data_IF_605834085312
#
_entry.id   IF_605834085312
#
_cell.length_a   1.000
_cell.length_b   1.000
_cell.length_c   1.000
_cell.angle_alpha   90.00
_cell.angle_beta   90.00
_cell.angle_gamma   90.00
#
_symmetry.space_group_name_H-M   'P 1'
#
loop_
_entity.id
_entity.type
_entity.pdbx_description
1 polymer ?
#
# COMPACT_ATOMS: atom_id res chain seq x y z
N UNK A 1 -51.32 37.59 -19.64
CA UNK A 1 -49.48 38.16 -19.40
C UNK A 1 -48.67 38.05 -17.92
N UNK A 2 -49.78 36.24 -17.53
CA UNK A 2 -49.26 35.75 -16.19
C UNK A 2 -48.16 34.92 -15.81
N UNK A 3 -47.25 34.64 -17.17
CA UNK A 3 -45.99 33.79 -16.99
C UNK A 3 -44.66 34.72 -16.22
N UNK A 4 -44.46 36.10 -16.04
CA UNK A 4 -43.83 36.91 -15.82
C UNK A 4 -43.88 36.90 -14.16
N UNK A 5 -44.70 36.73 -13.49
CA UNK A 5 -44.94 37.02 -12.12
C UNK A 5 -44.10 35.94 -11.12
N UNK A 6 -44.31 34.58 -11.70
CA UNK A 6 -44.48 32.88 -10.79
C UNK A 6 -42.22 33.31 -10.36
N UNK A 7 -41.72 33.55 -11.50
CA UNK A 7 -40.51 33.15 -10.73
C UNK A 7 -39.77 34.23 -9.70
N UNK A 8 -40.79 35.86 -9.76
CA UNK A 8 -40.14 36.61 -8.88
C UNK A 8 -41.05 36.25 -7.63
N UNK A 9 -42.10 35.76 -7.51
CA UNK A 9 -42.83 35.27 -6.01
C UNK A 9 -41.78 34.61 -5.78
N UNK A 10 -41.25 33.09 -6.57
CA UNK A 10 -40.36 31.90 -5.95
C UNK A 10 -39.08 32.61 -5.31
N UNK A 11 -38.39 33.66 -6.29
CA UNK A 11 -37.41 33.99 -5.58
C UNK A 11 -37.53 34.73 -4.65
N UNK A 12 -38.39 35.67 -4.06
CA UNK A 12 -39.07 35.85 -2.89
C UNK A 12 -39.24 34.99 -1.39
N UNK A 13 -40.02 33.85 -2.22
CA UNK A 13 -40.20 33.06 -1.01
C UNK A 13 -39.03 32.19 -0.42
N UNK A 14 -38.19 31.80 -1.50
CA UNK A 14 -36.54 31.67 -1.14
C UNK A 14 -36.00 32.33 0.13
N UNK A 15 -35.89 33.79 -0.57
CA UNK A 15 -35.46 34.51 0.65
C UNK A 15 -36.12 34.65 1.65
N UNK A 16 -36.75 34.69 1.81
CA UNK A 16 -38.18 34.28 3.37
C UNK A 16 -37.63 33.06 3.58
N UNK A 17 -37.25 31.67 3.44
CA UNK A 17 -37.32 30.42 3.95
C UNK A 17 -35.79 30.03 3.98
N UNK A 18 -34.93 30.61 3.10
CA UNK A 18 -33.26 30.54 3.32
C UNK A 18 -33.01 30.07 4.38
N UNK A 19 -32.99 30.22 5.44
CA UNK A 19 -32.70 29.25 6.65
C UNK A 19 -32.96 27.99 6.47
N UNK A 20 -34.10 27.39 6.40
CA UNK A 20 -35.04 26.20 6.12
C UNK A 20 -34.46 25.38 5.43
N UNK A 21 -34.14 26.08 3.71
CA UNK A 21 -33.15 25.85 2.37
C UNK A 21 -31.53 25.10 3.16
N UNK A 22 -31.14 25.91 3.52
CA UNK A 22 -29.87 26.00 3.55
C UNK A 22 -29.58 24.73 4.80
N UNK A 23 -30.55 24.58 5.93
CA UNK A 23 -31.07 23.48 6.49
C UNK A 23 -30.75 22.12 5.96
N UNK A 24 -32.08 21.96 5.26
CA UNK A 24 -31.93 20.92 3.91
C UNK A 24 -30.90 20.43 3.24
N UNK A 25 -30.46 21.55 2.79
CA UNK A 25 -28.74 21.10 2.19
C UNK A 25 -27.75 20.82 2.99
N UNK A 26 -27.87 21.23 3.96
CA UNK A 26 -26.87 20.19 5.00
C UNK A 26 -26.87 19.26 5.09
N UNK A 27 -28.08 18.88 5.81
CA UNK A 27 -28.49 17.12 5.70
C UNK A 27 -28.31 16.63 4.63
N UNK A 28 -28.70 17.14 3.47
CA UNK A 28 -28.21 16.04 2.56
C UNK A 28 -26.77 16.00 2.07
N UNK A 29 -25.97 17.11 1.99
CA UNK A 29 -24.62 17.34 2.14
C UNK A 29 -23.90 15.93 2.55
N UNK A 30 -23.94 16.50 4.05
CA UNK A 30 -23.96 15.38 5.30
C UNK A 30 -23.90 14.28 4.84
N UNK A 31 -24.98 13.69 4.11
CA UNK A 31 -25.40 11.94 3.88
C UNK A 31 -24.92 11.69 2.62
N UNK A 32 -24.82 12.61 1.20
CA UNK A 32 -24.20 11.97 0.24
C UNK A 32 -22.54 12.31 0.75
N UNK A 33 -21.79 13.05 1.42
CA UNK A 33 -20.53 13.30 1.74
C UNK A 33 -19.93 12.23 2.68
N UNK A 34 -21.07 11.59 3.53
CA UNK A 34 -20.88 10.36 4.09
C UNK A 34 -21.06 9.08 3.27
N UNK A 35 -21.32 8.79 2.56
CA UNK A 35 -22.45 7.56 1.46
C UNK A 35 -20.30 7.75 0.78
N UNK A 36 -20.05 8.60 -0.17
CA UNK A 36 -19.37 9.08 -0.77
C UNK A 36 -17.59 8.80 -0.29
N UNK A 37 -17.74 9.45 0.54
CA UNK A 37 -16.61 8.75 1.89
C UNK A 37 -16.33 7.27 1.54
N UNK A 38 -17.72 6.60 2.23
CA UNK A 38 -17.09 5.36 2.79
C UNK A 38 -17.10 4.88 1.06
N UNK A 39 -17.54 4.68 0.03
CA UNK A 39 -18.01 4.34 -0.69
C UNK A 39 -15.99 4.28 -1.57
N UNK A 40 -15.52 5.72 -1.52
CA UNK A 40 -14.44 6.05 -1.92
C UNK A 40 -13.10 5.37 -1.12
N UNK A 41 -13.26 4.77 -0.08
CA UNK A 41 -12.38 4.49 0.89
C UNK A 41 -11.68 2.91 0.46
N UNK A 42 -12.39 2.27 -0.06
CA UNK A 42 -12.11 0.70 -0.45
C UNK A 42 -11.80 1.06 -1.80
N UNK A 43 -11.72 1.22 -2.89
CA UNK A 43 -11.29 1.66 -4.33
C UNK A 43 -9.66 2.31 -4.06
N UNK A 44 -10.03 2.90 -3.09
CA UNK A 44 -8.61 4.29 -3.10
C UNK A 44 -7.35 3.27 -1.80
N UNK A 45 -7.77 2.37 -1.11
CA UNK A 45 -7.38 1.49 -0.45
C UNK A 45 -6.41 0.20 -1.63
N UNK A 46 -7.31 -0.30 -2.42
CA UNK A 46 -7.06 -1.18 -3.52
C UNK A 46 -5.81 -0.78 -4.04
N UNK A 47 -5.90 0.73 -4.72
CA UNK A 47 -5.23 1.36 -5.37
C UNK A 47 -3.85 1.49 -4.58
N UNK A 48 -3.99 1.83 -3.68
CA UNK A 48 -2.57 2.21 -2.53
C UNK A 48 -2.18 0.78 -2.56
N UNK A 49 -2.55 -0.24 -2.14
CA UNK A 49 -1.61 -1.53 -2.07
C UNK A 49 -1.53 -2.06 -3.47
N UNK A 50 -2.41 -1.84 -4.44
CA UNK A 50 -1.40 -2.01 -5.80
C UNK A 50 -0.46 -1.23 -6.27
N UNK A 51 -0.15 0.03 -6.17
CA UNK A 51 0.74 0.52 -6.41
C UNK A 51 2.00 0.74 -5.17
N UNK A 52 1.63 0.37 -4.47
CA UNK A 52 2.81 -0.30 -3.21
C UNK A 52 3.57 -1.33 -3.60
N UNK A 53 2.76 -3.08 -4.22
CA UNK A 53 3.71 -3.93 -4.49
C UNK A 53 4.17 -3.52 -6.12
N UNK A 54 3.76 -3.09 -7.11
CA UNK A 54 4.58 -2.54 -8.15
C UNK A 54 5.84 -1.69 -8.05
N UNK A 55 5.67 -0.71 -7.02
CA UNK A 55 6.66 -0.08 -6.90
C UNK A 55 7.80 -0.20 -5.93
N UNK A 56 7.87 -1.31 -5.53
CA UNK A 56 8.30 -2.64 -4.73
C UNK A 56 8.88 -3.42 -5.25
N UNK A 57 8.12 -3.79 -6.58
CA UNK A 57 8.27 -5.00 -7.17
C UNK A 57 8.37 -6.15 -6.03
N UNK A 58 7.15 -6.31 -5.46
CA UNK A 58 6.95 -7.11 -4.33
C UNK A 58 6.62 -8.31 -5.06
N UNK A 59 7.14 -9.23 -4.42
CA UNK A 59 7.25 -11.16 -4.68
C UNK A 59 5.91 -11.50 -5.10
N UNK A 60 5.07 -11.94 -5.76
CA UNK A 60 3.89 -12.66 -6.20
C UNK A 60 3.64 -14.27 -5.12
N UNK A 61 5.02 -15.26 -5.31
CA UNK A 61 4.99 -16.29 -4.41
C UNK A 61 6.39 -16.43 -4.20
N UNK A 62 6.54 -16.85 -2.78
CA UNK A 62 7.42 -17.29 -1.73
C UNK A 62 7.56 -18.70 -1.48
N UNK A 63 8.57 -19.02 -2.03
CA UNK A 63 8.83 -21.02 -1.92
C UNK A 63 9.94 -21.03 -0.58
N UNK A 64 9.90 -21.69 0.36
CA UNK A 64 10.41 -22.14 1.55
C UNK A 64 10.50 -23.55 1.39
N UNK A 65 11.69 -23.56 2.01
CA UNK A 65 12.43 -25.05 2.41
C UNK A 65 13.07 -25.21 3.61
N UNK A 66 13.16 -26.32 4.35
CA UNK A 66 13.97 -26.63 5.49
C UNK A 66 15.42 -26.60 4.82
N UNK A 67 15.92 -26.90 3.63
CA UNK A 67 16.98 -27.03 3.54
C UNK A 67 17.14 -25.97 2.35
N UNK A 68 18.54 -25.46 2.31
CA UNK A 68 18.85 -24.72 1.32
C UNK A 68 18.64 -25.01 -0.14
N UNK A 69 18.42 -24.14 -0.79
CA UNK A 69 17.77 -25.15 -2.54
C UNK A 69 19.59 -24.65 -3.20
N UNK A 70 19.76 -25.36 -4.38
CA UNK A 70 20.93 -25.56 -4.70
C UNK A 70 20.82 -24.61 -6.14
N UNK A 71 21.90 -24.63 -6.50
CA UNK A 71 21.90 -23.20 -7.89
C UNK A 71 21.11 -24.22 -9.15
N UNK A 72 21.28 -25.49 -9.23
CA UNK A 72 20.43 -26.15 -10.42
C UNK A 72 18.80 -26.11 -9.82
N UNK A 73 18.29 -25.96 -8.66
CA UNK A 73 17.36 -25.93 -8.69
C UNK A 73 16.79 -24.53 -9.13
N UNK A 74 17.44 -23.50 -8.36
CA UNK A 74 16.72 -21.76 -8.75
C UNK A 74 17.05 -22.21 -10.02
N UNK A 75 17.90 -22.58 -10.53
CA UNK A 75 18.08 -22.12 -12.67
C UNK A 75 16.99 -22.96 -12.95
N UNK A 76 16.22 -23.66 -12.52
CA UNK A 76 15.14 -24.87 -13.02
C UNK A 76 14.00 -23.86 -13.00
N UNK A 77 13.70 -23.05 -12.02
CA UNK A 77 12.78 -22.73 -11.22
C UNK A 77 12.39 -21.28 -12.54
N UNK A 78 13.67 -20.33 -12.62
CA UNK A 78 14.05 -18.97 -13.25
C UNK A 78 14.02 -19.54 -14.85
N UNK A 79 14.16 -20.44 -15.42
CA UNK A 79 13.78 -21.00 -16.87
C UNK A 79 12.19 -21.35 -17.38
N UNK A 80 11.80 -21.43 -16.29
CA UNK A 80 10.06 -21.48 -16.35
C UNK A 80 9.56 -20.41 -17.31
N UNK A 81 9.07 -21.05 -18.37
CA UNK A 81 8.74 -19.68 -19.25
C UNK A 81 7.02 -18.66 -17.77
N UNK A 82 6.58 -19.25 -17.55
CA UNK A 82 5.43 -18.64 -16.32
C UNK A 82 6.65 -17.16 -15.54
N UNK A 83 7.71 -17.73 -15.14
CA UNK A 83 8.44 -16.61 -14.46
C UNK A 83 9.35 -15.83 -14.56
N UNK A 84 9.00 -14.86 -14.42
CA UNK A 84 9.64 -13.69 -14.87
C UNK A 84 11.03 -13.33 -14.24
N UNK A 85 11.01 -13.87 -13.25
CA UNK A 85 12.27 -12.96 -12.19
C UNK A 85 12.65 -14.19 -10.62
N UNK A 86 13.35 -14.29 -10.03
CA UNK A 86 14.18 -15.36 -9.17
C UNK A 86 14.76 -14.27 -8.06
N UNK A 87 14.86 -14.06 -7.15
CA UNK A 87 15.33 -13.47 -5.81
C UNK A 87 15.73 -14.68 -5.32
N UNK A 88 16.43 -15.52 -4.82
CA UNK A 88 16.82 -16.23 -3.47
C UNK A 88 17.39 -16.02 -1.96
N UNK A 89 16.91 -15.91 -1.52
CA UNK A 89 17.40 -15.50 0.32
C UNK A 89 17.33 -16.62 0.99
N UNK A 90 18.58 -15.99 2.41
CA UNK A 90 17.93 -17.17 3.48
C UNK A 90 17.20 -16.60 4.22
N UNK A 91 16.67 -16.58 5.56
CA UNK A 91 16.13 -16.30 6.62
C UNK A 91 16.00 -17.08 7.75
N UNK A 92 16.39 -16.32 8.78
CA UNK A 92 16.63 -17.75 10.05
C UNK A 92 15.61 -16.63 10.93
N UNK A 93 14.74 -17.46 11.87
CA UNK A 93 14.51 -16.82 13.39
C UNK A 93 14.90 -17.07 14.78
N UNK A 94 15.34 -16.36 14.92
CA UNK A 94 16.47 -16.66 16.57
C UNK A 94 16.24 -15.16 17.19
N UNK A 95 16.03 -15.68 18.82
CA UNK A 95 16.21 -14.70 19.58
C UNK A 95 17.51 -13.99 19.72
N UNK A 96 17.18 -12.30 19.46
CA UNK A 96 18.26 -11.65 19.86
C UNK A 96 18.37 -10.66 20.88
N UNK A 97 19.24 -10.13 21.47
CA UNK A 97 19.34 -9.46 23.02
C UNK A 97 20.01 -7.89 22.14
N UNK A 98 18.48 -7.51 22.55
CA UNK A 98 18.59 -5.83 23.07
C UNK A 98 18.57 -5.41 24.47
N UNK A 99 19.79 -4.47 24.71
CA UNK A 99 18.92 -3.84 26.10
C UNK A 99 18.86 -4.80 27.41
N UNK A 100 19.55 -5.91 27.21
CA UNK A 100 19.32 -7.13 28.30
C UNK A 100 18.25 -7.98 28.26
N UNK A 101 17.14 -7.67 27.22
CA UNK A 101 15.64 -8.53 27.21
C UNK A 101 16.56 -9.40 25.46
N UNK A 102 15.77 -10.52 25.86
CA UNK A 102 15.30 -11.30 24.77
C UNK A 102 14.14 -11.22 23.86
N UNK A 103 14.28 -10.51 22.24
CA UNK A 103 13.27 -10.30 21.57
C UNK A 103 13.29 -11.28 20.37
N UNK A 104 12.63 -11.96 19.97
CA UNK A 104 12.30 -12.99 19.08
C UNK A 104 12.96 -12.02 17.60
N UNK A 105 13.55 -12.59 16.52
CA UNK A 105 14.07 -11.28 15.56
C UNK A 105 13.79 -12.51 13.97
N UNK A 106 13.31 -11.99 13.39
CA UNK A 106 13.58 -12.67 11.62
C UNK A 106 15.04 -12.02 11.22
N UNK A 107 16.01 -12.91 11.24
CA UNK A 107 16.95 -12.04 10.73
C UNK A 107 17.33 -12.81 8.98
N UNK A 108 16.99 -11.83 8.05
CA UNK A 108 16.57 -12.05 6.57
C UNK A 108 18.05 -11.36 5.67
N UNK A 109 18.75 -13.33 5.48
CA UNK A 109 20.11 -12.65 4.34
C UNK A 109 19.81 -12.40 3.25
N UNK A 110 20.16 -11.06 2.61
CA UNK A 110 19.92 -10.46 1.20
C UNK A 110 21.63 -10.14 0.40
N UNK A 111 21.46 -10.73 -0.89
CA UNK A 111 22.97 -10.44 -0.99
C UNK A 111 22.18 -9.15 -2.32
N UNK A 112 23.68 -8.12 -1.79
CA UNK A 112 22.86 -6.63 -2.04
C UNK A 112 24.24 -6.60 -3.32
N UNK A 113 25.07 -7.71 -4.09
CA UNK A 113 26.29 -7.75 -4.84
C UNK A 113 25.71 -7.53 -6.31
N UNK A 114 24.22 -8.00 -6.36
CA UNK A 114 23.43 -8.34 -7.81
C UNK A 114 22.48 -7.38 -7.47
N UNK A 115 22.33 -6.87 -6.21
CA UNK A 115 21.30 -5.68 -5.96
C UNK A 115 20.06 -6.45 -5.52
N UNK A 116 19.11 -5.65 -4.61
CA UNK A 116 18.14 -6.20 -4.10
C UNK A 116 16.72 -6.03 -5.24
N UNK A 117 16.43 -7.55 -6.24
CA UNK A 117 15.47 -6.63 -7.43
C UNK A 117 13.87 -7.04 -7.19
N UNK A 118 13.69 -7.40 -6.26
CA UNK A 118 12.10 -7.88 -5.33
C UNK A 118 12.35 -7.48 -3.80
N UNK A 119 11.19 -7.38 -4.02
CA UNK A 119 10.55 -6.59 -2.32
C UNK A 119 11.95 -5.32 -1.88
N UNK A 120 11.82 -5.01 -2.90
CA UNK A 120 12.82 -3.38 -2.42
C UNK A 120 12.69 -2.67 -1.47
N UNK A 121 13.69 -2.90 -0.55
CA UNK A 121 13.59 -1.58 0.82
C UNK A 121 13.78 -0.23 0.26
N UNK A 122 12.53 0.41 1.07
CA UNK A 122 13.31 1.62 1.57
C UNK A 122 13.55 1.88 2.54
N UNK A 123 15.04 2.39 2.54
CA UNK A 123 15.98 3.05 3.46
C UNK A 123 14.92 4.62 4.22
N UNK A 124 14.42 4.34 5.72
CA UNK A 124 13.39 4.99 6.90
C UNK A 124 14.46 5.97 6.91
N UNK A 125 15.99 5.67 7.41
CA UNK A 125 17.29 5.94 8.51
C UNK A 125 18.71 5.18 7.80
N UNK A 126 19.20 5.85 8.30
CA UNK A 126 20.75 5.07 7.86
C UNK A 126 21.11 5.09 6.40
N UNK A 127 22.03 3.83 6.25
CA UNK A 127 22.74 3.61 4.89
C UNK A 127 22.20 2.02 5.04
N UNK A 128 22.21 1.81 3.60
CA UNK A 128 22.41 0.21 3.13
C UNK A 128 23.56 -0.36 2.89
N UNK A 129 23.96 -1.43 3.33
CA UNK A 129 25.50 -2.23 3.56
C UNK A 129 26.19 -1.98 2.10
N UNK A 130 27.39 -1.99 2.48
CA UNK A 130 28.55 -1.77 1.65
C UNK A 130 28.74 -3.22 0.94
N UNK A 131 29.14 -2.90 -0.30
CA UNK A 131 30.19 -4.48 -0.81
C UNK A 131 31.67 -4.65 0.04
N UNK A 132 31.79 -3.75 0.85
CA UNK A 132 32.95 -3.93 1.18
C UNK A 132 33.38 -4.58 2.50
N UNK A 133 32.29 -4.92 3.24
CA UNK A 133 32.30 -5.95 4.38
C UNK A 133 31.74 -5.29 5.59
N UNK A 134 30.33 -4.28 5.86
CA UNK A 134 29.23 -3.71 7.05
C UNK A 134 28.38 -5.38 6.76
N UNK A 135 27.93 -5.85 8.05
CA UNK A 135 27.09 -6.84 7.93
C UNK A 135 25.84 -5.85 8.83
N UNK A 136 24.98 -5.10 8.47
CA UNK A 136 24.32 -4.83 9.11
C UNK A 136 22.78 -5.39 9.17
#
# INVERSE_FOLDING_TARGET
MVMKAYPKLILRDFKKLYSKFVAIVFIVAIGVAFLVGLLTTAPNMRHTIDKFYKDTNTADVVIQKHTPFTSEEILNISNHYLVSEVMPYFMIDEPIIVDDIYHMSRIVLLDFREGVTMNRLTLVEGRLPELNGDVI
#
